data_IF_450967171443
#
_entry.id   IF_450967171443
#
_cell.length_a   1.000
_cell.length_b   1.000
_cell.length_c   1.000
_cell.angle_alpha   90.00
_cell.angle_beta   90.00
_cell.angle_gamma   90.00
#
_symmetry.space_group_name_H-M   'P 1'
#
loop_
_entity.id
_entity.type
_entity.pdbx_description
1 polymer ?
#
# COMPACT_ATOMS: atom_id res chain seq x y z
N UNK A 1 -26.27 52.06 35.97
CA UNK A 1 -25.51 51.42 36.45
C UNK A 1 -26.47 50.32 35.53
N UNK A 2 -24.96 49.88 34.46
CA UNK A 2 -25.51 49.03 33.51
C UNK A 2 -24.06 48.07 33.53
N UNK A 3 -23.51 46.71 34.89
CA UNK A 3 -22.77 46.36 35.07
C UNK A 3 -22.19 44.71 35.51
N UNK A 4 -23.08 43.95 35.35
CA UNK A 4 -22.69 42.93 35.61
C UNK A 4 -23.24 41.42 35.19
N UNK A 5 -24.73 41.33 34.38
CA UNK A 5 -25.62 40.74 34.31
C UNK A 5 -25.20 40.38 32.48
N UNK A 6 -25.00 41.52 31.63
CA UNK A 6 -24.67 41.35 30.32
C UNK A 6 -23.13 40.93 30.16
N UNK A 7 -22.74 41.16 30.91
CA UNK A 7 -21.16 40.99 30.86
C UNK A 7 -21.17 39.03 31.08
N UNK A 8 -22.00 38.81 32.08
CA UNK A 8 -21.80 37.59 32.53
C UNK A 8 -22.46 36.55 31.38
N UNK A 9 -23.88 37.18 30.68
CA UNK A 9 -24.45 36.56 29.57
C UNK A 9 -23.53 36.69 28.10
N UNK A 10 -22.72 38.32 27.99
CA UNK A 10 -21.92 37.63 27.14
C UNK A 10 -20.74 36.58 27.17
N UNK A 11 -20.33 36.09 28.32
CA UNK A 11 -19.16 35.40 28.78
C UNK A 11 -19.98 34.26 27.99
N UNK A 12 -20.93 33.50 28.74
CA UNK A 12 -21.57 32.49 28.67
C UNK A 12 -21.67 32.05 27.27
N UNK A 13 -21.97 32.93 26.22
CA UNK A 13 -22.42 32.99 24.53
C UNK A 13 -20.97 33.11 24.05
N UNK A 14 -20.12 33.45 24.78
CA UNK A 14 -18.65 33.30 24.09
C UNK A 14 -18.21 32.13 24.16
N UNK A 15 -18.23 31.25 25.42
CA UNK A 15 -18.20 30.13 25.81
C UNK A 15 -18.87 28.99 25.26
N UNK A 16 -20.20 29.09 24.95
CA UNK A 16 -20.50 28.05 24.27
C UNK A 16 -20.20 28.17 22.95
N UNK A 17 -19.99 29.25 22.29
CA UNK A 17 -19.42 29.14 20.43
C UNK A 17 -18.15 28.33 20.53
N UNK A 18 -16.99 28.82 21.60
CA UNK A 18 -16.01 28.29 21.43
C UNK A 18 -16.33 26.98 22.14
N UNK A 19 -17.02 26.62 22.36
CA UNK A 19 -16.89 24.91 22.53
C UNK A 19 -17.74 24.45 21.81
N UNK A 20 -18.66 24.84 21.08
CA UNK A 20 -19.42 24.40 19.89
C UNK A 20 -18.50 24.36 18.53
N UNK A 21 -17.77 25.67 18.35
CA UNK A 21 -16.76 25.98 17.40
C UNK A 21 -15.39 24.64 17.57
N UNK A 22 -15.16 24.32 18.62
CA UNK A 22 -14.05 23.28 19.00
C UNK A 22 -14.59 21.85 18.73
N UNK A 23 -16.10 21.65 18.87
CA UNK A 23 -16.58 20.35 18.92
C UNK A 23 -16.88 19.76 17.53
N UNK A 24 -17.51 21.01 16.53
CA UNK A 24 -17.34 20.82 15.24
C UNK A 24 -15.86 20.61 14.50
N UNK A 25 -14.53 21.12 14.84
CA UNK A 25 -13.61 21.20 14.65
C UNK A 25 -12.82 19.59 14.50
N UNK A 26 -13.22 19.44 16.08
CA UNK A 26 -13.48 17.61 16.52
C UNK A 26 -13.96 16.86 15.63
N UNK A 27 -15.17 16.69 15.38
CA UNK A 27 -15.96 15.83 14.90
C UNK A 27 -15.64 15.89 12.98
N UNK A 28 -15.06 17.30 12.71
CA UNK A 28 -14.35 17.39 11.14
C UNK A 28 -13.06 16.53 11.02
N UNK A 29 -11.97 16.37 12.05
CA UNK A 29 -11.06 16.10 12.30
C UNK A 29 -11.55 14.37 12.16
N UNK A 30 -12.06 13.87 12.79
CA UNK A 30 -12.55 12.85 13.24
C UNK A 30 -13.08 12.00 11.59
N UNK A 31 -14.07 12.63 11.53
CA UNK A 31 -14.58 12.28 10.21
C UNK A 31 -13.83 12.19 9.05
N UNK A 32 -12.97 13.26 9.18
CA UNK A 32 -11.76 12.65 8.14
C UNK A 32 -10.13 12.07 8.50
N UNK A 33 -10.44 11.74 9.53
CA UNK A 33 -9.28 10.43 10.00
C UNK A 33 -10.36 8.70 9.49
N UNK A 34 -11.73 8.93 9.47
CA UNK A 34 -12.13 7.91 9.32
C UNK A 34 -12.30 7.61 8.16
N UNK A 35 -12.55 8.96 6.71
CA UNK A 35 -12.27 8.96 5.62
C UNK A 35 -11.04 8.63 5.00
N UNK A 36 -10.34 9.04 5.39
CA UNK A 36 -8.56 8.63 5.21
C UNK A 36 -8.13 6.75 5.40
N UNK A 37 -8.48 6.19 6.82
CA UNK A 37 -8.68 4.73 7.28
C UNK A 37 -9.41 4.28 6.27
N UNK A 38 -10.18 4.41 5.56
CA UNK A 38 -11.78 3.71 4.72
C UNK A 38 -10.72 3.99 3.14
N UNK A 39 -10.39 5.30 3.06
CA UNK A 39 -9.94 5.54 1.34
C UNK A 39 -8.10 4.47 1.60
N UNK A 40 -7.48 4.16 2.63
CA UNK A 40 -6.22 3.37 2.93
C UNK A 40 -6.55 1.94 2.38
N UNK A 41 -7.94 1.67 3.26
CA UNK A 41 -8.20 0.28 3.45
C UNK A 41 -8.42 -0.37 1.82
N UNK A 42 -9.29 0.78 1.05
CA UNK A 42 -9.35 0.53 -0.45
C UNK A 42 -8.07 -0.08 -0.79
N UNK A 43 -7.29 1.16 -0.92
CA UNK A 43 -6.02 1.02 -1.72
C UNK A 43 -5.06 0.03 -1.16
N UNK A 44 -5.03 -0.72 0.17
CA UNK A 44 -4.36 -2.05 0.34
C UNK A 44 -5.19 -2.92 -0.53
N UNK A 45 -6.33 -3.41 -0.77
CA UNK A 45 -6.79 -4.01 -1.76
C UNK A 45 -6.03 -4.21 -2.75
N UNK A 46 -6.22 -2.96 -3.57
CA UNK A 46 -5.05 -3.11 -4.64
C UNK A 46 -4.32 -3.53 -4.87
N UNK A 47 -3.54 -2.68 -4.13
CA UNK A 47 -1.75 -3.25 -3.68
C UNK A 47 -1.60 -4.69 -3.49
N UNK A 48 -2.47 -5.53 -2.37
CA UNK A 48 -2.78 -6.92 -2.53
C UNK A 48 -2.79 -7.39 -3.96
N UNK A 49 -3.93 -7.12 -4.38
CA UNK A 49 -4.03 -7.76 -5.86
C UNK A 49 -2.93 -7.99 -6.94
N UNK A 50 -2.01 -6.74 -6.72
CA UNK A 50 -0.68 -6.56 -8.07
C UNK A 50 0.18 -7.71 -7.25
N UNK A 51 0.58 -7.68 -5.84
CA UNK A 51 1.57 -8.06 -5.05
C UNK A 51 1.59 -9.37 -5.52
N UNK A 52 -0.23 -10.38 -5.52
CA UNK A 52 -0.78 -11.53 -5.90
C UNK A 52 -0.36 -11.62 -7.26
N UNK A 53 -0.50 -10.82 -8.47
CA UNK A 53 -0.04 -11.31 -9.75
C UNK A 53 1.35 -11.17 -9.98
N UNK A 54 2.18 -10.36 -8.88
CA UNK A 54 3.88 -10.40 -9.06
C UNK A 54 4.34 -12.00 -8.61
N UNK A 55 3.37 -12.47 -7.31
CA UNK A 55 4.35 -13.85 -6.68
C UNK A 55 3.97 -14.96 -7.77
N UNK A 56 2.84 -14.58 -8.34
CA UNK A 56 2.40 -15.36 -9.39
C UNK A 56 3.75 -15.70 -10.46
N UNK A 57 3.71 -14.55 -10.71
CA UNK A 57 5.03 -14.43 -12.00
C UNK A 57 6.17 -14.56 -11.37
N UNK A 58 6.55 -14.57 -10.45
CA UNK A 58 8.02 -14.64 -9.43
C UNK A 58 7.97 -16.16 -9.82
N UNK A 59 7.10 -16.84 -9.13
CA UNK A 59 7.37 -18.47 -9.22
C UNK A 59 7.96 -18.82 -10.43
N UNK A 60 7.46 -18.60 -11.39
CA UNK A 60 7.71 -18.96 -13.01
C UNK A 60 9.24 -18.94 -13.22
N UNK A 61 9.48 -17.27 -12.60
CA UNK A 61 10.62 -17.18 -13.42
C UNK A 61 12.16 -18.10 -13.34
N UNK A 62 12.70 -18.20 -14.08
CA UNK A 62 14.29 -19.08 -13.99
C UNK A 62 14.56 -19.02 -12.60
N UNK A 63 14.76 -17.16 -12.60
CA UNK A 63 15.64 -16.90 -11.62
C UNK A 63 15.05 -17.00 -9.59
N UNK A 64 13.74 -17.67 -9.97
CA UNK A 64 13.35 -18.06 -8.77
C UNK A 64 13.49 -19.78 -8.27
N UNK A 65 13.72 -20.42 -9.34
CA UNK A 65 13.68 -22.07 -9.42
C UNK A 65 15.66 -21.84 -9.06
N UNK A 66 16.54 -20.70 -9.22
CA UNK A 66 17.49 -20.91 -9.00
C UNK A 66 18.12 -20.54 -7.41
N UNK A 67 17.10 -19.62 -7.47
CA UNK A 67 17.34 -19.42 -6.01
C UNK A 67 16.60 -20.56 -4.73
N UNK A 68 15.58 -21.88 -5.34
CA UNK A 68 15.57 -22.78 -4.46
C UNK A 68 16.52 -23.68 -4.82
N UNK A 69 17.41 -23.77 -5.86
CA UNK A 69 18.59 -24.50 -5.83
C UNK A 69 20.04 -24.13 -4.91
N UNK A 70 19.84 -22.53 -4.80
CA UNK A 70 20.72 -22.02 -3.66
C UNK A 70 20.51 -22.20 -2.36
N UNK A 71 19.16 -22.84 -1.71
CA UNK A 71 18.93 -22.80 -0.74
C UNK A 71 18.02 -21.69 -0.12
N UNK A 72 17.36 -21.06 -0.94
CA UNK A 72 15.97 -20.57 -1.01
C UNK A 72 14.99 -21.54 -0.46
N UNK A 73 14.03 -20.98 0.47
CA UNK A 73 12.85 -21.61 1.32
C UNK A 73 11.67 -21.26 0.08
N UNK A 74 10.98 -22.68 0.16
CA UNK A 74 10.20 -22.47 -0.87
C UNK A 74 8.80 -21.65 -0.23
N UNK A 75 8.47 -20.48 -0.91
CA UNK A 75 7.09 -19.22 -0.21
C UNK A 75 6.36 -19.95 -0.92
N UNK A 76 5.02 -20.12 -0.25
CA UNK A 76 3.77 -20.45 -0.32
C UNK A 76 3.06 -19.79 -0.29
N UNK A 77 2.90 -18.12 -0.09
CA UNK A 77 2.02 -16.98 -0.54
C UNK A 77 3.21 -15.79 -0.29
N UNK A 78 2.31 -15.11 -1.29
CA UNK A 78 2.68 -13.74 -1.21
C UNK A 78 3.17 -12.85 -0.23
N UNK A 79 2.54 -13.38 1.33
CA UNK A 79 3.26 -12.78 2.92
C UNK A 79 4.36 -13.14 2.77
N UNK A 80 4.51 -14.35 2.28
CA UNK A 80 6.11 -15.07 2.73
C UNK A 80 7.53 -14.75 2.14
N UNK A 81 6.87 -14.11 0.93
CA UNK A 81 7.61 -13.71 -0.22
C UNK A 81 7.61 -12.21 0.72
N UNK A 82 6.90 -11.04 0.63
CA UNK A 82 7.17 -9.51 1.20
C UNK A 82 7.80 -9.99 3.01
N UNK A 83 7.19 -10.86 4.10
CA UNK A 83 8.11 -11.09 4.54
C UNK A 83 9.36 -11.32 4.72
N UNK A 84 10.36 -12.18 3.97
CA UNK A 84 11.51 -12.08 3.70
C UNK A 84 11.77 -10.75 3.65
N UNK A 85 11.30 -10.27 1.98
CA UNK A 85 12.20 -8.70 1.49
C UNK A 85 12.37 -8.13 2.76
N UNK A 86 11.27 -7.92 3.57
CA UNK A 86 11.65 -7.25 5.07
C UNK A 86 12.34 -7.24 5.42
N UNK A 87 12.22 -8.70 5.91
CA UNK A 87 13.61 -8.83 7.01
C UNK A 87 14.88 -8.83 6.48
N UNK A 88 15.11 -9.11 4.98
CA UNK A 88 16.29 -8.45 3.93
C UNK A 88 16.53 -7.02 4.10
N UNK A 89 15.53 -6.62 4.13
CA UNK A 89 16.00 -4.69 4.11
C UNK A 89 16.39 -4.12 5.74
N UNK A 90 15.65 -5.40 6.93
CA UNK A 90 16.30 -5.02 7.62
C UNK A 90 17.61 -5.33 7.92
N UNK A 91 17.91 -6.52 7.70
CA UNK A 91 19.63 -7.16 7.44
C UNK A 91 20.40 -6.21 6.79
N UNK A 92 19.99 -5.48 5.48
CA UNK A 92 20.93 -4.64 5.47
C UNK A 92 21.15 -3.06 5.89
N UNK A 93 20.31 -2.64 6.89
CA UNK A 93 20.14 -1.59 7.25
C UNK A 93 21.36 -2.16 8.90
N UNK A 94 21.26 -3.32 9.23
CA UNK A 94 21.42 -3.90 10.63
C UNK A 94 23.53 -3.97 10.13
N UNK A 95 24.02 -2.59 11.63
CA UNK A 95 25.58 -2.26 11.00
C UNK A 95 26.37 -3.79 12.32
N UNK A 96 25.44 -3.78 12.79
CA UNK A 96 26.31 -4.40 14.60
C UNK A 96 26.05 -6.01 14.15
N UNK A 97 24.89 -6.52 13.39
CA UNK A 97 24.63 -7.93 13.67
C UNK A 97 25.24 -8.65 12.36
N UNK A 98 26.54 -8.52 12.23
CA UNK A 98 26.80 -9.60 11.14
C UNK A 98 26.39 -11.11 11.26
N UNK A 99 25.51 -11.87 12.25
CA UNK A 99 25.13 -13.14 12.32
C UNK A 99 23.83 -13.04 11.62
N UNK A 100 23.22 -12.01 12.14
CA UNK A 100 21.68 -11.92 11.35
C UNK A 100 21.68 -11.50 10.08
N UNK A 101 22.93 -10.21 9.49
CA UNK A 101 23.19 -10.61 8.21
C UNK A 101 23.39 -12.08 7.10
N UNK A 102 24.06 -12.57 7.71
CA UNK A 102 24.96 -13.55 6.80
C UNK A 102 23.52 -14.66 7.12
N UNK A 103 22.78 -14.93 7.69
CA UNK A 103 22.22 -15.36 8.28
C UNK A 103 20.27 -15.38 6.70
N UNK A 104 20.17 -14.19 6.82
CA UNK A 104 18.98 -13.61 6.27
C UNK A 104 19.53 -13.54 4.51
N UNK A 105 20.72 -12.86 4.44
CA UNK A 105 21.08 -12.39 3.27
C UNK A 105 22.05 -13.62 2.04
N UNK A 106 21.49 -14.72 2.64
CA UNK A 106 21.89 -15.87 1.82
C UNK A 106 22.10 -15.71 -0.02
N UNK A 107 22.41 -16.02 -0.89
CA UNK A 107 22.61 -16.05 -2.16
C UNK A 107 21.24 -16.60 -2.84
N UNK A 108 20.90 -17.41 -2.29
CA UNK A 108 19.42 -17.74 -2.72
C UNK A 108 18.17 -16.96 -1.77
N UNK A 109 17.88 -16.12 -0.67
CA UNK A 109 16.99 -14.97 -0.85
C UNK A 109 17.52 -13.63 -1.37
N UNK A 110 18.87 -13.20 -1.70
CA UNK A 110 19.55 -12.18 -3.04
C UNK A 110 18.44 -13.01 -4.29
N UNK A 111 18.65 -14.21 -4.41
CA UNK A 111 18.08 -14.56 -5.80
C UNK A 111 15.89 -14.54 -5.98
N UNK A 112 15.96 -14.60 -4.55
CA UNK A 112 14.02 -14.45 -4.27
C UNK A 112 13.86 -12.63 -4.64
N UNK A 113 15.13 -11.88 -3.84
CA UNK A 113 14.97 -10.47 -4.18
C UNK A 113 14.83 -10.25 -5.55
N UNK A 114 15.65 -10.60 -6.34
CA UNK A 114 15.84 -10.35 -7.65
C UNK A 114 14.95 -10.72 -8.90
N UNK A 115 14.40 -12.02 -8.42
CA UNK A 115 13.27 -12.59 -9.19
C UNK A 115 12.14 -11.85 -8.82
N UNK A 116 11.81 -11.36 -7.43
CA UNK A 116 10.60 -10.27 -6.99
C UNK A 116 10.32 -9.52 -7.99
N UNK A 117 11.90 -8.40 -8.06
CA UNK A 117 11.86 -7.39 -8.85
C UNK A 117 11.69 -7.08 -10.04
N UNK A 118 12.46 -8.58 -10.70
CA UNK A 118 11.91 -9.18 -11.78
C UNK A 118 10.36 -9.03 -12.46
N UNK A 119 9.94 -9.47 -11.60
CA UNK A 119 8.51 -9.86 -11.68
C UNK A 119 7.79 -8.67 -11.53
N UNK A 120 7.99 -7.32 -10.27
CA UNK A 120 7.44 -6.25 -10.58
C UNK A 120 7.61 -5.73 -11.76
N UNK A 121 8.85 -5.56 -12.55
CA UNK A 121 9.23 -4.65 -13.67
C UNK A 121 8.13 -5.30 -14.51
N UNK A 122 8.13 -6.61 -14.80
CA UNK A 122 7.25 -7.24 -15.70
C UNK A 122 5.93 -7.27 -15.92
N UNK A 123 5.71 -6.96 -14.34
CA UNK A 123 4.06 -6.23 -14.11
C UNK A 123 3.60 -4.93 -14.67
N UNK A 124 4.95 -3.90 -15.14
CA UNK A 124 4.51 -2.68 -15.74
C UNK A 124 5.07 -1.70 -13.91
N UNK A 125 5.73 -2.03 -13.07
CA UNK A 125 5.94 -1.42 -12.18
C UNK A 125 8.00 -0.89 -11.67
N UNK A 126 7.87 -0.67 -11.19
CA UNK A 126 9.26 -0.03 -10.30
C UNK A 126 9.33 -0.93 -8.96
N UNK A 127 10.46 -1.81 -8.61
CA UNK A 127 10.44 -2.13 -7.35
C UNK A 127 9.96 -0.76 -6.06
N UNK A 128 11.10 0.08 -6.40
CA UNK A 128 10.85 1.28 -5.70
C UNK A 128 9.44 1.83 -5.37
N UNK A 129 8.80 2.00 -6.63
CA UNK A 129 7.20 2.42 -6.49
C UNK A 129 6.30 1.28 -5.80
N UNK A 130 6.62 0.12 -5.58
CA UNK A 130 5.75 -1.05 -5.42
C UNK A 130 5.72 -0.92 -3.24
N UNK A 131 7.27 -0.86 -3.29
CA UNK A 131 7.62 -0.53 -1.93
C UNK A 131 7.35 1.11 -1.35
N UNK A 132 7.35 2.03 -1.94
CA UNK A 132 6.73 3.40 -1.52
C UNK A 132 5.07 2.89 -1.26
N UNK A 133 4.47 2.50 -1.92
CA UNK A 133 2.83 1.62 -2.11
C UNK A 133 2.64 1.21 -0.68
N UNK A 134 3.58 -0.06 -0.34
CA UNK A 134 3.33 -0.64 0.62
C UNK A 134 3.34 0.01 2.00
N UNK A 135 4.17 1.37 2.20
CA UNK A 135 3.79 1.99 3.47
C UNK A 135 2.69 2.66 3.56
N UNK A 136 1.52 1.80 2.59
CA UNK A 136 -0.09 2.12 2.87
C UNK A 136 -0.46 1.35 3.75
N UNK A 137 -0.06 0.22 3.75
CA UNK A 137 -0.50 -1.20 4.10
C UNK A 137 0.07 -0.76 5.93
N UNK A 138 1.20 -0.30 6.20
CA UNK A 138 1.18 -0.20 7.48
C UNK A 138 0.97 0.49 8.31
N UNK A 139 0.03 1.69 7.84
CA UNK A 139 -0.44 3.03 8.28
C UNK A 139 -2.01 2.56 8.72
N UNK A 140 -2.81 1.68 9.07
CA UNK A 140 -3.90 1.32 9.27
C UNK A 140 -4.10 0.24 10.31
N UNK A 141 -4.78 1.31 11.48
CA UNK A 141 -4.54 0.19 12.76
C UNK A 141 -5.53 -1.09 12.14
N UNK A 142 -4.67 -2.02 13.26
CA UNK A 142 -5.43 -3.21 13.20
C UNK A 142 -6.59 -2.81 13.99
N UNK A 143 -7.39 -3.04 13.80
CA UNK A 143 -9.02 -2.86 14.81
C UNK A 143 -10.37 -2.83 14.24
N UNK A 144 -10.46 -3.29 13.16
CA UNK A 144 -11.98 -3.88 12.42
C UNK A 144 -11.51 -5.00 11.39
N UNK A 145 -12.05 -6.14 12.41
CA UNK A 145 -12.24 -7.14 11.77
C UNK A 145 -11.91 -8.01 10.35
N UNK A 146 -12.24 -6.79 9.39
CA UNK A 146 -12.37 -6.73 8.11
C UNK A 146 -11.16 -6.45 7.59
N UNK A 147 -10.90 -7.93 7.21
CA UNK A 147 -9.18 -8.06 6.39
C UNK A 147 -9.33 -7.33 5.37
N UNK A 148 -7.74 -5.89 5.59
CA UNK A 148 -7.65 -5.21 4.43
C UNK A 148 -7.71 -5.49 3.08
N UNK A 149 -8.00 -7.15 2.64
CA UNK A 149 -7.72 -7.58 1.65
C UNK A 149 -9.39 -7.76 1.33
N UNK A 150 -9.97 -8.15 2.33
CA UNK A 150 -11.32 -9.26 2.05
C UNK A 150 -12.36 -8.48 0.70
N UNK A 151 -12.59 -6.87 0.99
CA UNK A 151 -14.35 -6.27 0.53
C UNK A 151 -13.39 -5.19 -0.34
N UNK A 152 -12.71 -5.44 -1.62
CA UNK A 152 -12.73 -4.22 -2.75
C UNK A 152 -14.47 -4.08 -3.10
N UNK A 153 -15.26 -3.45 -2.76
CA UNK A 153 -16.44 -3.24 -3.77
C UNK A 153 -16.31 -2.34 -5.06
N UNK A 154 -15.19 -1.87 -4.96
CA UNK A 154 -15.36 -0.85 -6.10
C UNK A 154 -13.82 -1.71 -7.00
N UNK A 155 -14.37 -1.13 -8.88
CA UNK A 155 -12.94 -2.37 -9.60
C UNK A 155 -11.96 -0.87 -9.55
N UNK A 156 -10.93 -1.75 -10.22
CA UNK A 156 -9.57 -0.64 -10.16
C UNK A 156 -9.84 0.62 -11.31
N UNK A 157 -11.08 0.77 -12.17
CA UNK A 157 -11.31 1.42 -13.14
C UNK A 157 -12.22 2.90 -12.40
N UNK A 158 -12.84 2.22 -11.37
CA UNK A 158 -13.78 3.24 -11.02
C UNK A 158 -12.92 3.99 -9.51
N UNK A 159 -11.89 3.28 -9.13
CA UNK A 159 -11.16 3.89 -8.20
C UNK A 159 -9.79 4.82 -9.30
N UNK A 160 -9.86 4.56 -10.04
CA UNK A 160 -9.11 5.31 -11.38
C UNK A 160 -9.68 6.59 -11.19
N UNK A 161 -10.75 6.42 -11.80
CA UNK A 161 -11.71 7.57 -11.91
C UNK A 161 -11.94 8.62 -10.48
N UNK A 162 -11.89 8.23 -9.41
CA UNK A 162 -11.84 8.73 -7.89
C UNK A 162 -11.08 9.39 -7.84
N UNK A 163 -9.70 8.70 -8.09
CA UNK A 163 -8.35 9.56 -7.97
C UNK A 163 -8.15 10.65 -8.89
N UNK A 164 -8.68 10.02 -10.51
CA UNK A 164 -8.21 11.55 -11.70
C UNK A 164 -9.53 12.51 -10.98
N UNK A 165 -10.58 12.06 -10.15
CA UNK A 165 -11.94 13.26 -10.23
C UNK A 165 -11.47 14.38 -9.09
N UNK A 166 -10.68 13.74 -8.29
CA UNK A 166 -10.19 14.23 -7.19
C UNK A 166 -11.25 14.20 -5.74
N UNK A 167 -12.14 12.66 -5.89
CA UNK A 167 -13.01 12.11 -4.91
C UNK A 167 -12.49 11.62 -4.14
N UNK A 168 -11.38 11.09 -4.36
CA UNK A 168 -10.26 10.13 -3.43
C UNK A 168 -8.88 11.19 -2.93
N UNK A 169 -9.78 11.54 -2.07
CA UNK A 169 -8.20 12.33 -1.20
C UNK A 169 -7.54 11.91 -0.01
N UNK A 170 -6.43 11.90 -1.18
CA UNK A 170 -5.22 11.82 -0.52
C UNK A 170 -4.41 12.63 0.44
N UNK A 171 -4.09 12.33 1.76
CA UNK A 171 -3.42 12.92 2.88
C UNK A 171 -1.87 13.84 2.25
N UNK A 172 -1.94 14.87 2.50
CA UNK A 172 -0.93 15.68 1.79
C UNK A 172 0.20 15.07 2.33
N UNK A 173 0.66 14.66 3.72
CA UNK A 173 1.41 13.69 3.81
C UNK A 173 2.09 12.39 2.92
N UNK A 174 1.10 11.85 2.06
CA UNK A 174 0.66 10.34 1.00
C UNK A 174 0.89 11.19 -0.52
N UNK A 175 0.92 12.59 -0.19
CA UNK A 175 0.96 13.48 -2.36
C UNK A 175 2.02 12.36 -2.53
N UNK A 176 3.09 12.17 -2.83
CA UNK A 176 4.31 11.60 -3.45
C UNK A 176 3.60 10.26 -3.98
N UNK A 177 2.55 9.62 -3.56
CA UNK A 177 2.52 8.39 -3.78
C UNK A 177 1.36 8.23 -5.29
N UNK A 178 0.54 9.65 -5.55
CA UNK A 178 0.11 9.31 -6.10
C UNK A 178 0.47 8.76 -7.68
N UNK A 179 1.28 9.37 -8.33
CA UNK A 179 1.93 8.95 -9.48
C UNK A 179 1.94 7.00 -9.40
N UNK A 180 2.36 6.45 -8.43
CA UNK A 180 2.66 5.07 -8.57
C UNK A 180 0.92 4.87 -8.34
N UNK A 181 0.61 5.41 -6.96
CA UNK A 181 -0.97 4.80 -7.08
C UNK A 181 -1.97 4.60 -8.45
N UNK A 182 -2.09 5.93 -9.67
CA UNK A 182 -2.24 6.01 -10.86
C UNK A 182 -1.57 4.82 -11.50
N UNK A 183 -0.80 4.72 -12.06
CA UNK A 183 -0.27 3.46 -12.38
C UNK A 183 -0.28 2.03 -11.93
N UNK A 184 -0.09 1.97 -10.59
CA UNK A 184 -1.34 0.45 -9.62
C UNK A 184 -2.48 0.56 -10.39
N UNK A 185 -3.23 1.42 -10.57
CA UNK A 185 -4.81 1.51 -10.76
C UNK A 185 -4.92 0.93 -12.47
N UNK A 186 -4.11 1.77 -12.98
CA UNK A 186 -4.25 1.57 -14.45
C UNK A 186 -3.90 0.28 -15.09
N UNK A 187 -2.83 -0.46 -14.21
CA UNK A 187 -1.91 -2.00 -14.41
C UNK A 187 -3.10 -2.90 -14.09
N UNK A 188 -3.86 -2.37 -13.10
CA UNK A 188 -4.93 -3.61 -12.58
C UNK A 188 -6.29 -3.14 -13.25
N UNK A 189 -6.62 -2.07 -14.21
CA UNK A 189 -7.88 -1.90 -14.76
C UNK A 189 -7.85 -2.54 -16.01
N UNK A 190 -6.54 -2.11 -16.72
CA UNK A 190 -5.59 -2.95 -18.12
C UNK A 190 -6.75 -4.44 -17.87
N UNK A 191 -6.96 -5.00 -19.48
CA UNK A 191 -6.97 -6.37 -19.83
C UNK A 191 -6.13 -7.25 -19.92
N UNK A 192 -5.94 -8.37 -19.06
CA UNK A 192 -4.91 -8.80 -18.76
C UNK A 192 -4.04 -9.36 -20.35
N UNK A 193 -3.05 -8.68 -20.58
CA UNK A 193 -2.36 -8.26 -21.81
C UNK A 193 -2.30 -9.86 -22.34
N UNK A 194 -3.50 -9.63 -23.43
CA UNK A 194 -3.57 -10.99 -24.35
C UNK A 194 -2.29 -11.67 -24.50
N UNK A 195 -1.99 -12.63 -24.33
CA UNK A 195 -0.52 -14.08 -24.81
C UNK A 195 -0.86 -13.63 -26.49
N UNK A 196 0.00 -12.70 -26.63
CA UNK A 196 0.21 -12.20 -28.31
C UNK A 196 -0.17 -13.88 -28.74
N UNK A 197 -1.12 -13.90 -29.72
CA UNK A 197 -1.32 -15.20 -30.73
C UNK A 197 0.32 -15.49 -31.15
N UNK A 198 0.61 -16.98 -30.75
CA UNK A 198 1.67 -17.65 -31.28
C UNK A 198 1.80 -17.29 -32.20
N UNK A 199 2.91 -16.77 -33.01
CA UNK A 199 3.11 -16.37 -34.82
C UNK A 199 3.34 -17.55 -35.33
N UNK A 200 1.87 -18.06 -36.20
CA UNK A 200 1.92 -19.16 -37.20
C UNK A 200 3.30 -19.37 -37.95
N UNK A 201 3.91 -19.89 -37.63
CA UNK A 201 5.41 -20.55 -38.56
C UNK A 201 5.05 -21.20 -39.67
N UNK A 202 5.09 -19.98 -40.67
CA UNK A 202 4.20 -20.17 -42.34
C UNK A 202 5.47 -20.66 -42.46
N UNK A 203 5.54 -22.62 -42.98
CA UNK A 203 5.78 -23.01 -44.31
C UNK A 203 7.41 -22.78 -44.49
#
# INVERSE_FOLDING_TARGET
MQSAADSASAFYDVQERIDSTFLEALLQSEARHELRAKCRAKLCGFICRFELRVFCRMRSLTLYKDALAKGAELLRFPSDALALLELMADADKSWNAVGFRDAVLTPGNEAVRGAWNEAVVAKGMLPEELAALQLLKCSIPVGDEDSPCGHIGTSPAEALDELESGRLLMPEEDAHLKEPLFKLLGLLAAPPAAAAPAATAGV
#
